data_IF_302555772216
#
_entry.id   IF_302555772216
#
_cell.length_a   1.000
_cell.length_b   1.000
_cell.length_c   1.000
_cell.angle_alpha   90.00
_cell.angle_beta   90.00
_cell.angle_gamma   90.00
#
_symmetry.space_group_name_H-M   'P 1'
#
loop_
_entity.id
_entity.type
_entity.pdbx_description
1 polymer ?
#
# COMPACT_ATOMS: atom_id res chain seq x y z
N UNK A 1 -8.12 13.64 -19.35
CA UNK A 1 -6.86 13.64 -18.48
C UNK A 1 -5.87 14.41 -18.87
N UNK A 2 -5.19 14.44 -17.68
CA UNK A 2 -3.94 15.06 -17.74
C UNK A 2 -2.64 14.56 -18.19
N UNK A 3 -2.67 12.86 -18.19
CA UNK A 3 -1.42 12.67 -18.82
C UNK A 3 -2.35 11.18 -20.06
N UNK A 4 -1.85 11.33 -21.09
CA UNK A 4 -1.64 10.60 -22.11
C UNK A 4 -1.28 9.41 -21.47
N UNK A 5 -1.63 8.41 -22.14
CA UNK A 5 -1.89 6.75 -21.34
C UNK A 5 -0.01 5.97 -21.63
N UNK A 6 0.70 6.73 -21.78
CA UNK A 6 2.13 6.47 -21.97
C UNK A 6 2.71 6.50 -20.78
N UNK A 7 2.25 7.64 -20.22
CA UNK A 7 2.81 8.74 -18.88
C UNK A 7 1.51 8.74 -17.44
N UNK A 8 0.76 8.19 -17.91
CA UNK A 8 -0.29 7.95 -16.83
C UNK A 8 0.15 6.62 -15.43
N UNK A 9 1.17 6.28 -16.22
CA UNK A 9 1.70 5.38 -14.88
C UNK A 9 3.34 5.70 -14.10
N UNK A 10 3.89 6.92 -14.48
CA UNK A 10 4.78 7.59 -14.07
C UNK A 10 3.93 8.82 -13.50
N UNK A 11 2.88 9.22 -13.46
CA UNK A 11 2.34 10.09 -13.00
C UNK A 11 1.13 9.37 -11.38
N UNK A 12 0.79 8.18 -11.89
CA UNK A 12 0.76 7.70 -10.59
C UNK A 12 1.97 7.70 -9.43
N UNK A 13 2.96 6.54 -10.41
CA UNK A 13 3.68 6.36 -9.09
C UNK A 13 4.30 7.66 -8.78
N UNK A 14 4.54 8.99 -8.74
CA UNK A 14 4.99 10.20 -7.90
C UNK A 14 3.24 10.46 -7.67
N UNK A 15 2.34 10.01 -7.49
CA UNK A 15 1.14 10.56 -6.68
C UNK A 15 1.57 9.31 -5.10
N UNK A 16 2.01 8.09 -5.08
CA UNK A 16 2.20 7.16 -4.56
C UNK A 16 3.41 7.37 -3.28
N UNK A 17 4.33 8.35 -4.10
CA UNK A 17 5.75 8.87 -3.76
C UNK A 17 5.08 9.37 -2.41
N UNK A 18 3.96 10.29 -2.14
CA UNK A 18 3.44 10.99 -0.70
C UNK A 18 3.36 10.28 0.53
N UNK A 19 2.85 8.90 0.30
CA UNK A 19 2.99 8.29 1.75
C UNK A 19 4.00 8.02 2.31
N UNK A 20 5.17 7.54 1.08
CA UNK A 20 6.21 7.32 1.90
C UNK A 20 6.91 8.73 2.35
N UNK A 21 6.40 9.96 2.33
CA UNK A 21 7.04 11.30 2.18
C UNK A 21 6.76 11.96 3.22
N UNK A 22 5.24 11.41 3.43
CA UNK A 22 4.36 11.45 5.07
C UNK A 22 5.08 10.65 6.11
N UNK A 23 5.61 9.34 6.05
CA UNK A 23 5.95 8.82 7.10
C UNK A 23 6.97 9.54 7.64
N UNK A 24 7.76 9.84 6.76
CA UNK A 24 9.09 10.65 6.81
C UNK A 24 9.03 11.56 7.62
N UNK A 25 8.36 12.53 7.38
CA UNK A 25 8.04 13.83 7.81
C UNK A 25 7.46 13.45 9.10
N UNK A 26 6.40 12.31 9.86
CA UNK A 26 5.75 12.33 10.67
C UNK A 26 6.98 11.56 11.25
N UNK A 27 7.79 10.75 11.07
CA UNK A 27 8.94 10.14 11.74
C UNK A 27 9.77 10.95 12.34
N UNK A 28 10.04 12.10 11.88
CA UNK A 28 10.98 13.10 12.58
C UNK A 28 10.16 13.63 13.68
N UNK A 29 8.90 14.26 12.97
CA UNK A 29 8.37 15.40 13.92
C UNK A 29 7.73 15.14 14.84
N UNK A 30 7.21 13.66 14.96
CA UNK A 30 6.31 13.50 16.30
C UNK A 30 7.42 13.27 17.59
N UNK A 31 8.27 12.56 17.64
CA UNK A 31 9.47 12.72 18.56
C UNK A 31 9.72 14.35 18.95
N UNK A 32 9.69 14.78 17.97
CA UNK A 32 10.28 16.15 18.18
C UNK A 32 9.00 17.09 18.81
N UNK A 33 8.24 16.97 18.87
CA UNK A 33 6.86 17.79 19.34
C UNK A 33 6.42 17.05 20.75
N UNK A 34 6.66 15.52 21.01
CA UNK A 34 6.35 14.69 21.79
C UNK A 34 7.66 15.41 23.11
N UNK A 35 9.33 15.15 22.47
CA UNK A 35 10.07 16.04 23.64
C UNK A 35 9.63 17.50 23.97
N UNK A 36 9.10 18.37 23.19
CA UNK A 36 8.83 19.40 23.34
C UNK A 36 7.69 19.89 24.34
N UNK A 37 6.86 18.61 24.02
CA UNK A 37 5.30 19.60 24.86
C UNK A 37 4.76 18.01 25.69
N UNK A 38 5.93 17.25 25.60
CA UNK A 38 5.56 16.17 26.78
C UNK A 38 4.15 15.93 26.67
N UNK A 39 3.31 15.37 27.73
CA UNK A 39 2.48 14.48 27.43
C UNK A 39 1.02 15.49 26.76
N UNK A 40 1.30 16.15 26.66
CA UNK A 40 0.53 17.21 25.61
C UNK A 40 0.86 17.13 23.99
N UNK A 41 1.95 16.08 23.85
CA UNK A 41 2.54 16.11 22.22
C UNK A 41 1.34 15.59 21.44
N UNK A 42 0.46 14.40 21.93
CA UNK A 42 -0.65 13.96 21.01
C UNK A 42 -1.39 15.14 20.24
N UNK A 43 -1.60 16.23 21.06
CA UNK A 43 -2.99 16.79 21.09
C UNK A 43 -2.32 18.35 19.84
N UNK A 44 -1.28 17.98 20.25
CA UNK A 44 -0.41 18.93 18.64
C UNK A 44 -0.36 18.76 17.73
N UNK A 45 0.20 17.49 18.01
CA UNK A 45 0.57 16.29 16.30
C UNK A 45 -0.54 16.77 15.70
N UNK A 46 -1.89 16.35 16.49
CA UNK A 46 -3.42 16.12 15.83
C UNK A 46 -3.52 17.60 15.68
N UNK A 47 -3.56 18.54 16.36
CA UNK A 47 -4.18 19.81 15.16
C UNK A 47 -2.88 20.26 14.13
N UNK A 48 -2.13 19.66 14.15
CA UNK A 48 -1.12 20.17 13.20
C UNK A 48 -1.11 19.45 11.77
N UNK A 49 -1.47 18.18 12.09
CA UNK A 49 -2.28 17.39 10.90
C UNK A 49 -3.29 17.91 10.42
N UNK A 50 -3.88 17.90 11.38
CA UNK A 50 -5.53 18.51 10.83
C UNK A 50 -5.61 20.08 9.85
N UNK A 51 -4.03 20.78 10.20
CA UNK A 51 -3.89 22.07 9.71
C UNK A 51 -3.05 22.01 8.51
N UNK A 52 -2.54 20.88 8.79
CA UNK A 52 -1.97 20.46 6.68
C UNK A 52 -2.99 20.01 5.91
N UNK A 53 -3.98 19.08 6.49
CA UNK A 53 -4.77 18.55 5.96
C UNK A 53 -5.87 19.39 5.66
N UNK A 54 -6.43 20.39 6.05
CA UNK A 54 -6.86 21.64 5.40
C UNK A 54 -6.13 22.56 4.69
N UNK A 55 -5.28 23.33 4.98
CA UNK A 55 -4.03 23.41 3.64
C UNK A 55 -4.09 22.82 2.83
N UNK A 56 -3.70 21.88 2.55
CA UNK A 56 -3.91 20.91 1.30
C UNK A 56 -4.66 20.87 0.59
N UNK A 57 -5.97 20.63 1.44
CA UNK A 57 -7.41 20.62 0.71
C UNK A 57 -7.64 21.94 -0.17
N UNK A 58 -7.15 23.20 0.63
CA UNK A 58 -7.62 24.22 0.18
C UNK A 58 -6.98 24.44 -0.97
N UNK A 59 -5.60 24.43 -0.94
CA UNK A 59 -4.72 23.86 -2.31
C UNK A 59 -5.09 23.20 -3.41
N UNK A 60 -5.38 22.42 -3.02
CA UNK A 60 -6.61 21.23 -4.08
C UNK A 60 -7.27 22.28 -4.75
N UNK A 61 -8.77 22.68 -3.73
CA UNK A 61 -9.69 23.51 -3.83
C UNK A 61 -9.49 24.76 -4.94
N UNK A 62 -8.17 25.13 -4.48
CA UNK A 62 -7.89 26.48 -5.57
C UNK A 62 -7.34 25.95 -6.86
N UNK A 63 -6.18 25.21 -6.48
CA UNK A 63 -5.38 25.15 -7.80
C UNK A 63 -5.58 23.62 -8.46
N UNK A 64 -6.38 22.78 -8.21
CA UNK A 64 -6.72 21.59 -9.02
C UNK A 64 -7.75 21.89 -9.85
N UNK A 65 -7.48 20.99 -11.35
CA UNK A 65 -8.50 21.06 -12.29
C UNK A 65 -8.87 19.97 -12.95
N UNK A 66 -9.84 19.34 -13.20
CA UNK A 66 -10.52 17.99 -13.93
C UNK A 66 -9.30 17.98 -14.96
N UNK A 67 -9.69 18.46 -15.89
CA UNK A 67 -9.12 18.01 -17.09
C UNK A 67 -8.22 19.24 -17.60
N UNK A 68 -6.69 19.49 -18.04
CA UNK A 68 -6.39 20.18 -18.89
C UNK A 68 -7.00 21.13 -19.65
N UNK A 69 -7.84 20.90 -20.72
CA UNK A 69 -8.79 21.16 -21.26
C UNK A 69 -9.61 22.70 -20.71
N UNK A 70 -9.98 22.48 -19.78
CA UNK A 70 -10.57 23.52 -18.71
C UNK A 70 -9.27 25.06 -18.94
N UNK A 71 -8.61 24.65 -18.99
CA UNK A 71 -7.55 25.48 -18.95
C UNK A 71 -6.68 26.11 -20.23
N UNK A 72 -7.49 25.32 -21.11
CA UNK A 72 -6.91 25.54 -22.80
C UNK A 72 -5.41 24.88 -22.71
N UNK A 73 -4.95 23.66 -22.03
CA UNK A 73 -3.90 23.31 -22.10
C UNK A 73 -3.95 21.65 -22.49
N UNK A 74 -3.31 21.06 -23.27
CA UNK A 74 -3.57 19.85 -23.96
C UNK A 74 -2.69 18.72 -22.89
N UNK A 75 -3.33 17.59 -22.88
CA UNK A 75 -2.32 16.47 -21.97
C UNK A 75 -1.14 16.38 -22.09
N UNK A 76 -0.35 16.04 -21.37
CA UNK A 76 1.04 15.89 -21.50
C UNK A 76 1.23 14.39 -21.95
N UNK A 77 1.85 14.24 -22.96
CA UNK A 77 2.28 12.97 -23.58
C UNK A 77 2.02 12.60 -25.16
N UNK A 78 2.74 11.86 -25.31
CA UNK A 78 2.03 11.58 -27.25
C UNK A 78 0.90 10.67 -27.13
N UNK A 79 -0.74 11.72 -27.86
CA UNK A 79 -1.22 11.08 -27.85
C UNK A 79 -1.48 10.03 -29.31
N UNK A 80 -1.33 8.77 -28.76
CA UNK A 80 -1.68 7.59 -29.89
C UNK A 80 -1.97 7.46 -30.94
N UNK A 81 -1.61 8.14 -32.08
CA UNK A 81 -2.42 7.87 -33.63
C UNK A 81 -3.26 6.52 -33.63
N UNK A 82 -4.67 7.07 -34.15
CA UNK A 82 -6.10 6.43 -33.64
C UNK A 82 -6.17 5.50 -34.93
N UNK A 83 -4.78 4.38 -34.43
CA UNK A 83 -5.35 2.75 -35.13
C UNK A 83 -6.23 2.09 -35.59
N UNK A 84 -7.21 2.39 -36.72
CA UNK A 84 -8.50 1.96 -36.96
C UNK A 84 -8.51 0.74 -36.79
N UNK A 85 -7.30 0.00 -36.31
CA UNK A 85 -7.12 -1.69 -36.86
C UNK A 85 -7.61 -2.17 -35.47
N UNK A 86 -7.63 -1.78 -34.11
CA UNK A 86 -8.06 -2.95 -33.57
C UNK A 86 -9.51 -3.81 -33.38
N UNK A 87 -8.83 -4.99 -34.06
CA UNK A 87 -9.92 -5.96 -34.48
C UNK A 87 -10.62 -6.56 -32.91
N UNK A 88 -11.70 -6.19 -32.94
CA UNK A 88 -12.08 -6.46 -31.60
C UNK A 88 -13.05 -8.19 -31.90
N UNK A 89 -11.75 -9.12 -31.32
CA UNK A 89 -12.10 -10.66 -31.41
C UNK A 89 -12.45 -11.10 -30.38
N UNK A 90 -13.65 -11.46 -29.72
CA UNK A 90 -14.59 -12.23 -28.49
C UNK A 90 -12.99 -12.51 -27.58
N UNK A 91 -13.09 -12.02 -26.55
CA UNK A 91 -11.84 -12.28 -25.18
C UNK A 91 -13.16 -13.41 -24.82
N UNK A 92 -12.32 -14.86 -24.57
CA UNK A 92 -12.66 -15.62 -23.83
C UNK A 92 -13.30 -14.97 -22.20
N UNK A 93 -14.76 -15.13 -22.43
CA UNK A 93 -15.47 -14.37 -21.26
C UNK A 93 -14.72 -14.93 -19.35
N UNK A 94 -13.97 -14.82 -19.31
CA UNK A 94 -13.46 -14.94 -17.32
C UNK A 94 -14.58 -14.45 -16.77
N UNK A 95 -15.33 -14.68 -16.29
CA UNK A 95 -16.62 -14.38 -15.28
C UNK A 95 -16.06 -12.82 -14.51
N UNK A 96 -16.33 -11.93 -15.07
CA UNK A 96 -15.30 -10.65 -14.49
C UNK A 96 -15.69 -10.15 -13.48
N UNK A 97 -16.87 -10.65 -12.66
CA UNK A 97 -16.75 -10.95 -11.13
C UNK A 97 -16.09 -11.77 -10.59
N UNK A 98 -16.25 -13.26 -10.74
CA UNK A 98 -14.73 -14.10 -10.29
C UNK A 98 -13.42 -13.61 -9.85
N UNK A 99 -13.22 -12.74 -10.98
CA UNK A 99 -11.71 -12.30 -10.75
C UNK A 99 -11.63 -11.29 -10.13
N UNK A 100 -13.10 -10.41 -9.91
CA UNK A 100 -12.67 -9.01 -9.46
C UNK A 100 -13.33 -9.98 -7.50
N UNK A 101 -13.78 -10.71 -7.85
CA UNK A 101 -13.72 -11.90 -6.18
C UNK A 101 -12.37 -11.89 -5.69
N UNK A 102 -11.76 -12.36 -6.80
CA UNK A 102 -10.32 -13.29 -6.43
C UNK A 102 -9.87 -12.11 -5.95
N UNK A 103 -9.40 -11.46 -6.93
CA UNK A 103 -8.58 -10.03 -6.69
C UNK A 103 -9.01 -9.30 -5.62
N UNK A 104 -10.23 -8.67 -5.24
CA UNK A 104 -10.31 -8.79 -3.33
C UNK A 104 -10.46 -9.05 -2.53
N UNK A 105 -10.07 -10.58 -2.84
CA UNK A 105 -9.71 -11.34 -1.74
C UNK A 105 -8.75 -11.15 -1.55
N UNK A 106 -7.68 -11.45 -2.30
CA UNK A 106 -6.30 -11.08 -2.26
C UNK A 106 -6.05 -9.72 -1.52
N UNK A 107 -6.57 -8.60 -1.91
CA UNK A 107 -6.21 -7.20 -1.81
C UNK A 107 -6.92 -6.90 -0.19
N UNK A 108 -8.10 -7.66 0.45
CA UNK A 108 -8.29 -7.95 2.00
C UNK A 108 -7.63 -8.20 2.62
N UNK A 109 -6.80 -9.46 2.19
CA UNK A 109 -6.13 -9.96 3.37
C UNK A 109 -4.54 -9.07 3.50
N UNK A 110 -4.00 -8.51 2.28
CA UNK A 110 -3.49 -7.44 2.50
C UNK A 110 -3.83 -6.62 3.50
N UNK A 111 -5.07 -5.54 2.97
CA UNK A 111 -5.42 -4.91 4.12
C UNK A 111 -5.44 -5.13 5.54
N UNK A 112 -5.80 -6.45 5.75
CA UNK A 112 -5.90 -7.14 7.16
C UNK A 112 -4.43 -6.94 7.50
N UNK A 113 -3.47 -7.21 7.04
CA UNK A 113 -2.16 -7.66 7.59
C UNK A 113 -1.25 -6.36 7.38
N UNK A 114 -1.27 -5.90 6.79
CA UNK A 114 -0.27 -4.80 6.73
C UNK A 114 -0.71 -3.43 7.46
N UNK A 115 -1.63 -3.57 7.97
CA UNK A 115 -2.34 -2.37 8.72
C UNK A 115 -2.23 -2.50 10.03
N UNK A 116 -2.18 -4.25 10.54
CA UNK A 116 -1.60 -4.59 12.04
C UNK A 116 -0.45 -4.07 12.32
N UNK A 117 1.00 -4.62 11.45
CA UNK A 117 1.96 -4.03 10.73
C UNK A 117 2.26 -2.88 11.62
N UNK A 118 1.71 -1.79 10.41
CA UNK A 118 1.52 -0.48 10.49
C UNK A 118 1.31 0.24 11.89
N UNK A 119 0.24 -0.26 12.17
CA UNK A 119 -0.08 0.93 13.38
C UNK A 119 0.04 -0.41 14.98
N UNK A 120 0.72 -1.34 14.87
CA UNK A 120 1.52 -2.16 16.22
C UNK A 120 2.87 -1.32 15.91
N UNK A 121 3.30 -1.66 15.11
CA UNK A 121 5.02 -1.82 15.00
C UNK A 121 5.58 -0.98 15.88
N UNK A 122 5.65 0.07 16.04
CA UNK A 122 6.10 1.26 16.57
C UNK A 122 5.59 1.02 18.28
N UNK A 123 4.43 0.58 18.67
CA UNK A 123 4.29 0.65 19.98
C UNK A 123 4.90 -0.81 20.52
N UNK A 124 5.06 -1.95 19.84
CA UNK A 124 5.63 -2.85 20.00
C UNK A 124 7.63 -2.88 20.16
N UNK A 125 7.94 -1.41 19.72
CA UNK A 125 9.15 -1.48 19.51
C UNK A 125 9.30 -0.20 21.08
N UNK A 126 8.25 0.52 21.05
CA UNK A 126 8.35 1.32 22.53
C UNK A 126 8.44 0.48 23.58
N UNK A 127 7.18 -0.01 23.72
CA UNK A 127 6.61 -0.61 24.95
C UNK A 127 6.71 -1.95 25.40
N UNK A 128 7.22 -2.60 24.41
CA UNK A 128 7.07 -4.24 24.49
C UNK A 128 8.96 -4.31 24.79
N UNK A 129 9.66 -3.68 23.88
CA UNK A 129 11.11 -3.75 23.54
C UNK A 129 11.79 -2.87 23.86
N UNK A 130 11.33 -1.39 24.41
CA UNK A 130 12.08 -0.51 25.53
C UNK A 130 12.92 0.21 24.56
N UNK A 131 12.58 0.42 22.96
CA UNK A 131 13.51 0.75 21.99
C UNK A 131 13.01 2.38 22.56
N UNK A 132 13.94 3.73 22.18
CA UNK A 132 13.82 5.06 22.63
C UNK A 132 12.78 5.40 21.47
N UNK A 133 11.69 6.30 21.65
CA UNK A 133 10.90 6.78 20.67
C UNK A 133 12.08 7.64 19.52
N UNK A 134 13.11 8.40 20.02
CA UNK A 134 13.52 9.23 19.00
C UNK A 134 14.44 7.91 17.91
N UNK A 135 14.70 6.93 18.37
CA UNK A 135 15.41 5.70 17.44
C UNK A 135 13.84 4.99 16.56
N UNK A 136 12.90 5.14 17.16
CA UNK A 136 11.67 4.55 16.80
C UNK A 136 10.74 5.31 15.42
N UNK A 137 11.09 6.70 15.84
CA UNK A 137 10.76 7.55 14.73
C UNK A 137 11.98 7.63 13.81
N UNK A 138 13.25 7.49 14.07
CA UNK A 138 13.82 7.52 12.97
C UNK A 138 14.22 6.06 11.95
N UNK A 139 13.43 5.23 13.06
CA UNK A 139 12.91 3.75 11.92
C UNK A 139 12.22 4.11 11.17
N UNK A 140 10.79 4.73 12.01
CA UNK A 140 9.44 5.09 11.13
C UNK A 140 9.85 6.32 9.47
N UNK A 141 11.39 7.27 9.72
CA UNK A 141 11.48 7.55 8.80
C UNK A 141 12.07 6.76 7.95
N UNK A 142 13.35 6.07 8.03
CA UNK A 142 13.83 5.30 7.14
C UNK A 142 12.56 4.14 6.24
N UNK A 143 11.74 3.66 7.25
CA UNK A 143 10.63 2.79 6.07
C UNK A 143 9.66 3.75 5.58
N UNK A 144 9.35 4.86 5.73
CA UNK A 144 8.79 5.81 4.78
C UNK A 144 10.03 5.86 3.74
N UNK A 145 11.07 6.30 3.46
CA UNK A 145 12.20 6.30 2.46
C UNK A 145 12.53 4.93 1.29
N UNK A 146 12.28 3.94 2.13
CA UNK A 146 12.35 2.71 1.73
C UNK A 146 11.19 2.54 0.77
N UNK A 147 10.08 2.97 1.42
CA UNK A 147 8.90 2.70 0.82
C UNK A 147 8.43 3.68 -0.72
N UNK A 148 9.17 4.33 -0.29
CA UNK A 148 9.38 5.06 -1.89
C UNK A 148 9.78 4.40 -3.34
N UNK A 149 10.55 3.30 -2.75
CA UNK A 149 11.00 2.69 -4.15
C UNK A 149 10.30 0.74 -4.40
N UNK A 150 9.11 0.99 -3.26
CA UNK A 150 8.48 -0.29 -3.14
C UNK A 150 7.36 -0.65 -4.59
N UNK A 151 6.76 0.30 -4.86
CA UNK A 151 5.97 0.58 -5.82
C UNK A 151 6.87 0.61 -7.22
N UNK A 152 8.01 1.18 -7.31
CA UNK A 152 8.49 1.30 -8.63
C UNK A 152 9.20 -0.37 -8.57
N UNK A 153 9.98 -0.81 -7.36
CA UNK A 153 10.69 -1.86 -7.84
C UNK A 153 10.16 -3.22 -7.93
N UNK A 154 8.52 -3.59 -7.30
CA UNK A 154 7.96 -4.61 -7.29
C UNK A 154 7.01 -4.42 -8.52
N UNK A 155 6.67 -3.27 -8.70
CA UNK A 155 5.77 -3.04 -10.10
C UNK A 155 6.31 -3.60 -11.20
N UNK A 156 7.46 -3.02 -11.57
CA UNK A 156 8.50 -3.51 -12.70
C UNK A 156 8.48 -4.87 -12.61
N UNK A 157 9.11 -5.45 -11.46
CA UNK A 157 9.30 -6.79 -11.10
C UNK A 157 8.16 -7.34 -11.46
N UNK A 158 6.94 -7.21 -10.92
CA UNK A 158 5.80 -8.05 -11.29
C UNK A 158 5.53 -7.89 -13.28
N UNK A 159 5.80 -6.74 -13.53
CA UNK A 159 6.03 -6.55 -14.77
C UNK A 159 6.13 -7.47 -15.97
N UNK A 160 7.69 -8.05 -15.52
CA UNK A 160 8.78 -8.89 -16.04
C UNK A 160 8.00 -10.47 -15.61
N UNK A 161 8.23 -10.62 -14.19
CA UNK A 161 8.03 -12.20 -13.95
C UNK A 161 6.28 -12.11 -13.84
N UNK A 162 5.31 -11.69 -14.43
CA UNK A 162 4.02 -11.55 -13.97
C UNK A 162 3.19 -11.15 -12.63
N UNK A 163 1.74 -10.52 -12.48
CA UNK A 163 1.50 -10.26 -11.62
C UNK A 163 1.31 -11.56 -10.67
N UNK A 164 0.84 -12.42 -10.92
CA UNK A 164 0.95 -13.61 -9.64
C UNK A 164 2.37 -13.83 -9.13
N UNK A 165 3.59 -13.71 -9.51
CA UNK A 165 5.13 -13.86 -9.24
C UNK A 165 5.14 -12.76 -8.05
N UNK A 166 4.41 -11.58 -8.94
CA UNK A 166 4.96 -10.26 -8.28
C UNK A 166 4.46 -10.29 -6.73
N UNK A 167 3.25 -10.62 -6.97
CA UNK A 167 2.02 -10.55 -5.55
C UNK A 167 2.88 -11.76 -4.75
N UNK A 168 3.10 -12.65 -4.59
CA UNK A 168 3.75 -14.08 -4.23
C UNK A 168 5.04 -13.35 -3.64
N UNK A 169 5.68 -12.96 -4.21
CA UNK A 169 7.03 -12.49 -3.35
C UNK A 169 6.74 -11.39 -2.49
N UNK A 170 5.82 -10.59 -2.76
CA UNK A 170 5.63 -9.24 -2.06
C UNK A 170 4.81 -9.71 -0.77
N UNK A 171 3.72 -10.61 -0.76
CA UNK A 171 3.33 -11.10 0.40
C UNK A 171 4.32 -12.37 1.67
N UNK A 172 5.19 -12.68 0.53
CA UNK A 172 6.68 -13.69 1.07
C UNK A 172 7.16 -12.64 1.86
N UNK A 173 7.68 -10.91 1.62
CA UNK A 173 8.40 -10.78 1.92
C UNK A 173 8.10 -10.11 3.47
N UNK A 174 6.20 -9.72 3.23
CA UNK A 174 5.56 -9.12 4.41
C UNK A 174 5.46 -10.31 5.73
N UNK A 175 4.83 -11.40 5.21
CA UNK A 175 4.99 -12.61 6.15
C UNK A 175 5.89 -12.75 6.67
N UNK A 176 7.43 -12.71 6.80
CA UNK A 176 8.79 -12.57 6.60
C UNK A 176 8.73 -11.70 7.91
N UNK A 177 8.82 -10.98 7.26
CA UNK A 177 8.72 -9.49 7.94
C UNK A 177 7.86 -9.70 9.71
N UNK A 178 6.41 -10.15 9.29
CA UNK A 178 5.50 -10.34 10.28
C UNK A 178 6.23 -11.03 11.28
N UNK A 179 6.54 -12.39 10.61
CA UNK A 179 7.20 -13.78 11.69
C UNK A 179 8.43 -13.32 12.14
N UNK A 180 9.65 -12.51 11.94
CA UNK A 180 10.24 -11.80 12.72
C UNK A 180 10.08 -10.77 13.78
N UNK A 181 8.91 -10.25 13.72
CA UNK A 181 8.82 -9.54 14.96
C UNK A 181 7.50 -10.62 15.75
N UNK A 182 7.07 -11.35 15.18
CA UNK A 182 6.60 -12.26 15.99
C UNK A 182 7.52 -13.41 16.65
N UNK A 183 8.43 -13.29 16.48
CA UNK A 183 9.70 -14.93 17.31
C UNK A 183 10.20 -14.46 17.96
N UNK A 184 10.10 -12.84 18.72
CA UNK A 184 10.15 -12.69 19.63
C UNK A 184 12.55 -12.29 19.75
N UNK A 185 12.80 -12.50 18.42
CA UNK A 185 13.88 -12.63 18.01
C UNK A 185 15.00 -11.11 18.66
N UNK A 186 15.82 -11.33 18.82
CA UNK A 186 16.75 -10.41 19.10
C UNK A 186 16.42 -8.61 18.20
N UNK A 187 17.26 -7.46 18.66
CA UNK A 187 17.01 -6.43 18.03
C UNK A 187 16.94 -6.20 16.52
N UNK A 188 18.50 -7.04 16.28
CA UNK A 188 19.01 -7.21 14.80
C UNK A 188 17.35 -7.46 14.31
N UNK A 189 16.78 -8.73 14.21
CA UNK A 189 15.56 -9.07 13.46
C UNK A 189 14.56 -7.99 13.34
N UNK A 190 14.35 -6.93 13.84
CA UNK A 190 13.28 -5.82 13.92
C UNK A 190 14.42 -5.37 13.31
N UNK A 191 15.07 -4.81 12.99
CA UNK A 191 15.78 -3.87 11.86
C UNK A 191 16.06 -4.60 10.59
N UNK A 192 16.08 -6.31 10.46
CA UNK A 192 15.27 -6.55 9.15
C UNK A 192 14.16 -7.12 8.56
N UNK A 193 12.63 -7.14 9.61
CA UNK A 193 11.40 -7.27 9.52
C UNK A 193 11.39 -5.52 8.91
N UNK A 194 11.76 -4.43 9.62
CA UNK A 194 11.43 -3.04 9.55
C UNK A 194 11.99 -2.64 7.74
N UNK A 195 13.16 -3.29 7.52
CA UNK A 195 13.90 -3.25 6.03
C UNK A 195 13.08 -3.70 5.02
N UNK A 196 12.76 -4.89 5.35
CA UNK A 196 11.95 -5.82 4.22
C UNK A 196 10.31 -5.12 4.01
N UNK A 197 9.72 -5.34 5.28
CA UNK A 197 8.76 -4.63 5.15
C UNK A 197 8.38 -3.07 4.50
N UNK A 198 9.29 -2.01 4.46
CA UNK A 198 9.12 -0.78 4.11
C UNK A 198 9.81 -0.97 2.36
N UNK A 199 10.67 -1.92 2.11
CA UNK A 199 10.90 -1.79 0.76
C UNK A 199 9.58 -2.61 0.05
N UNK A 200 8.40 -3.46 0.68
CA UNK A 200 7.77 -3.86 -0.12
C UNK A 200 6.17 -3.12 0.35
N UNK A 201 5.73 -2.07 1.03
CA UNK A 201 5.18 -1.57 1.85
C UNK A 201 4.00 -1.26 0.67
N UNK A 202 3.73 -0.78 0.04
CA UNK A 202 2.76 0.08 -1.46
C UNK A 202 3.47 -1.08 -2.97
N UNK A 203 3.80 -1.70 -2.05
CA UNK A 203 3.97 -3.38 -4.00
C UNK A 203 2.49 -3.37 -4.57
N UNK A 204 1.45 -3.85 -3.40
CA UNK A 204 0.29 -4.58 -3.46
C UNK A 204 -0.41 -4.17 -3.90
N UNK A 205 -0.65 -2.83 -3.83
CA UNK A 205 -1.55 -1.74 -4.24
C UNK A 205 -1.42 -1.58 -6.29
N UNK A 206 0.23 -1.11 -6.17
CA UNK A 206 0.85 -1.00 -7.68
C UNK A 206 0.31 -1.94 -8.34
N UNK A 207 0.82 -3.44 -7.73
CA UNK A 207 0.46 -4.33 -8.62
C UNK A 207 -0.90 -4.98 -8.84
N UNK A 208 -1.82 -4.23 -8.08
CA UNK A 208 -3.61 -4.55 -8.06
C UNK A 208 -4.09 -3.70 -9.02
N UNK A 209 -3.60 -2.33 -9.07
CA UNK A 209 -3.61 -1.42 -10.23
C UNK A 209 -3.47 -1.91 -11.29
N UNK A 210 -2.49 -2.59 -11.89
CA UNK A 210 -1.87 -3.18 -13.03
C UNK A 210 -2.36 -4.71 -13.24
N UNK A 211 -3.16 -5.74 -12.17
CA UNK A 211 -3.45 -6.71 -12.47
C UNK A 211 -5.02 -6.10 -13.02
N UNK A 212 -5.79 -5.08 -12.39
CA UNK A 212 -6.83 -4.62 -12.49
C UNK A 212 -7.26 -4.34 -14.14
N UNK A 213 -5.96 -3.68 -14.39
CA UNK A 213 -6.15 -3.64 -16.19
C UNK A 213 -6.00 -4.55 -17.17
N UNK A 214 -5.14 -5.58 -15.99
CA UNK A 214 -4.58 -6.89 -16.86
C UNK A 214 -5.82 -7.77 -17.25
N UNK A 215 -6.63 -7.97 -16.41
CA UNK A 215 -7.78 -8.89 -16.64
C UNK A 215 -9.25 -8.33 -16.84
N UNK A 216 -9.25 -6.86 -16.77
CA UNK A 216 -10.70 -6.10 -17.19
C UNK A 216 -10.39 -5.27 -18.34
N UNK A 217 -8.99 -5.24 -18.83
CA UNK A 217 -8.90 -4.36 -20.15
C UNK A 217 -9.35 -2.64 -19.60
N UNK A 218 -8.41 -2.11 -20.06
CA UNK A 218 -8.43 -0.34 -20.29
C UNK A 218 -9.82 0.87 -19.48
N UNK A 219 -10.92 -0.07 -19.92
CA UNK A 219 -12.14 0.79 -19.75
C UNK A 219 -12.75 0.28 -18.80
N UNK A 220 -12.68 -0.67 -18.05
CA UNK A 220 -13.16 -1.18 -16.89
C UNK A 220 -12.09 -1.20 -15.36
N UNK A 221 -10.97 -1.27 -16.16
CA UNK A 221 -9.81 -0.90 -14.97
C UNK A 221 -10.21 -0.35 -13.90
N UNK A 222 -10.34 1.25 -13.94
CA UNK A 222 -10.89 1.96 -12.63
C UNK A 222 -11.94 1.57 -12.29
N UNK A 223 -12.74 0.95 -12.64
CA UNK A 223 -14.49 0.37 -11.71
C UNK A 223 -14.11 -0.75 -11.18
N UNK A 224 -13.19 -1.66 -11.90
CA UNK A 224 -12.45 -3.03 -11.23
C UNK A 224 -11.66 -2.21 -10.08
N UNK A 225 -10.77 -1.87 -10.10
CA UNK A 225 -9.94 -1.18 -9.09
C UNK A 225 -10.31 -0.47 -7.99
N UNK A 226 -11.69 0.16 -7.96
CA UNK A 226 -12.30 0.43 -6.94
C UNK A 226 -12.93 -0.75 -6.20
N UNK A 227 -13.42 -1.49 -7.01
CA UNK A 227 -14.42 -2.53 -6.13
C UNK A 227 -13.33 -3.28 -5.65
N UNK A 228 -12.36 -3.83 -6.10
CA UNK A 228 -11.72 -4.34 -5.30
C UNK A 228 -10.75 -3.53 -4.08
N UNK A 229 -10.75 -2.43 -4.32
CA UNK A 229 -10.24 -1.45 -3.33
C UNK A 229 -11.68 -1.45 -1.96
N UNK A 230 -12.41 -1.37 -2.70
CA UNK A 230 -13.63 -2.00 -1.12
C UNK A 230 -13.15 -2.90 -0.51
N UNK A 231 -12.61 -3.91 -0.83
CA UNK A 231 -12.31 -5.26 -0.23
C UNK A 231 -11.37 -4.97 0.80
N UNK A 232 -10.05 -4.02 0.23
CA UNK A 232 -8.92 -4.24 1.01
C UNK A 232 -9.43 -2.78 2.31
N UNK A 233 -10.67 -1.68 2.33
CA UNK A 233 -11.29 -0.90 2.80
C UNK A 233 -11.82 -1.95 4.11
N UNK A 234 -12.10 -3.04 3.94
CA UNK A 234 -13.21 -3.98 4.58
C UNK A 234 -11.85 -4.69 5.79
N UNK A 235 -10.41 -4.81 4.88
CA UNK A 235 -9.52 -5.76 5.39
C UNK A 235 -8.79 -4.51 6.67
N UNK A 236 -8.63 -3.25 5.83
CA UNK A 236 -8.10 -2.74 7.01
C UNK A 236 -8.98 -2.15 7.96
N UNK A 237 -10.17 -2.31 8.16
CA UNK A 237 -11.01 -1.80 9.57
C UNK A 237 -10.68 -3.14 10.44
N UNK A 238 -10.95 -4.07 9.41
CA UNK A 238 -10.84 -5.57 11.00
C UNK A 238 -9.64 -6.02 11.60
N UNK A 239 -8.55 -5.79 10.63
CA UNK A 239 -7.18 -5.74 11.10
C UNK A 239 -6.98 -5.38 12.68
N UNK A 240 -6.74 -4.17 12.27
CA UNK A 240 -6.34 -3.76 13.94
C UNK A 240 -7.75 -3.93 15.18
N UNK A 241 -8.76 -4.06 14.55
CA UNK A 241 -9.69 -4.26 15.90
C UNK A 241 -9.54 -5.87 16.48
N UNK A 242 -9.24 -6.99 15.22
CA UNK A 242 -8.86 -8.23 15.90
C UNK A 242 -7.71 -8.30 16.88
N UNK A 243 -6.98 -7.66 16.06
CA UNK A 243 -4.89 -7.58 16.19
C UNK A 243 -5.40 -6.86 17.70
N UNK A 244 -6.24 -5.77 18.39
CA UNK A 244 -6.38 -5.46 19.53
C UNK A 244 -7.16 -6.35 20.57
N UNK A 245 -7.69 -7.18 20.13
CA UNK A 245 -8.84 -7.80 20.96
C UNK A 245 -7.73 -9.17 21.02
N UNK A 246 -6.80 -9.44 20.38
CA UNK A 246 -5.65 -10.54 20.47
C UNK A 246 -4.41 -10.26 21.80
N UNK A 247 -4.30 -8.62 21.34
CA UNK A 247 -3.29 -8.04 22.04
C UNK A 247 -3.45 -7.85 23.38
N UNK A 248 -5.15 -7.44 23.69
CA UNK A 248 -5.56 -7.46 25.42
C UNK A 248 -5.73 -9.14 25.84
N UNK A 249 -6.22 -9.91 24.63
CA UNK A 249 -6.08 -11.27 25.46
C UNK A 249 -4.81 -12.07 25.82
N UNK A 250 -3.72 -11.31 25.31
CA UNK A 250 -2.30 -11.93 25.62
C UNK A 250 -1.49 -11.02 25.89
N UNK A 251 -1.56 -9.29 26.74
CA UNK A 251 -0.86 -8.51 27.00
C UNK A 251 0.67 -8.11 25.87
N UNK A 252 0.00 -9.13 24.65
CA UNK A 252 1.19 -8.37 23.90
C UNK A 252 0.63 -8.86 22.00
N UNK A 253 1.51 -7.62 21.28
CA UNK A 253 0.63 -7.94 19.73
C UNK A 253 1.64 -9.33 19.20
N UNK A 254 2.38 -10.01 20.10
CA UNK A 254 3.05 -11.01 19.70
C UNK A 254 2.13 -11.81 18.58
N UNK A 255 0.60 -12.13 19.05
CA UNK A 255 -0.41 -13.15 18.22
C UNK A 255 -1.09 -12.61 17.34
N UNK A 256 -1.12 -11.11 17.43
CA UNK A 256 -1.64 -10.31 15.90
C UNK A 256 -0.24 -10.53 15.18
N UNK A 257 0.61 -10.38 15.54
CA UNK A 257 1.82 -10.47 14.47
C UNK A 257 1.69 -11.69 13.85
N UNK A 258 1.44 -13.41 14.37
CA UNK A 258 1.73 -14.80 13.63
C UNK A 258 0.16 -14.47 13.30
N UNK A 259 -1.22 -13.70 13.58
CA UNK A 259 -2.17 -13.85 12.80
C UNK A 259 -1.60 -13.46 11.14
N UNK A 260 -1.40 -12.66 11.53
CA UNK A 260 -0.51 -11.63 10.15
C UNK A 260 -0.47 -11.98 9.03
N UNK A 261 1.09 -13.17 10.02
CA UNK A 261 1.97 -14.01 9.50
C UNK A 261 0.98 -15.31 8.39
N UNK A 262 -0.06 -15.59 9.59
CA UNK A 262 -1.06 -16.76 8.73
C UNK A 262 -1.87 -16.32 8.03
N UNK A 263 -2.13 -15.34 7.57
CA UNK A 263 -2.86 -14.55 6.34
C UNK A 263 -2.31 -13.96 5.47
N UNK A 264 -1.06 -13.84 5.61
CA UNK A 264 -0.28 -13.52 4.52
C UNK A 264 0.47 -14.32 3.76
N UNK A 265 0.41 -15.90 4.38
CA UNK A 265 0.80 -17.17 3.54
C UNK A 265 -0.56 -17.37 2.94
N UNK A 266 -1.85 -17.61 3.90
CA UNK A 266 -3.50 -17.79 3.04
C UNK A 266 -2.97 -17.01 1.75
N UNK A 267 -2.74 -15.22 1.66
CA UNK A 267 -2.59 -14.89 0.76
C UNK A 267 -1.60 -15.00 -0.32
N UNK A 268 -0.53 -16.28 -0.01
CA UNK A 268 0.14 -16.36 -0.99
C UNK A 268 -0.63 -17.46 -1.62
N UNK A 269 -0.93 -18.77 -1.05
CA UNK A 269 -1.97 -19.77 -1.45
C UNK A 269 -3.20 -19.27 -2.25
N UNK A 270 -3.87 -17.97 -2.01
CA UNK A 270 -5.11 -17.52 -3.07
C UNK A 270 -4.66 -17.04 -4.31
N UNK A 271 -2.97 -15.99 -3.88
CA UNK A 271 -2.55 -15.75 -5.35
C UNK A 271 -1.83 -16.93 -6.42
N UNK A 272 -1.41 -17.93 -5.40
CA UNK A 272 -0.78 -19.18 -6.09
C UNK A 272 -2.04 -19.71 -7.24
N UNK A 273 -3.37 -19.74 -6.89
CA UNK A 273 -4.55 -19.68 -7.71
C UNK A 273 -5.13 -18.66 -8.87
N UNK A 274 -4.68 -17.95 -8.77
CA UNK A 274 -4.86 -16.73 -10.03
C UNK A 274 -4.68 -17.11 -10.87
N UNK A 275 -5.43 -17.50 -11.75
CA UNK A 275 -5.62 -17.72 -13.25
C UNK A 275 -4.27 -16.64 -13.96
N UNK A 276 -3.91 -16.58 -14.71
CA UNK A 276 -2.94 -15.87 -15.77
C UNK A 276 -4.04 -14.84 -16.44
N UNK A 277 -3.55 -13.74 -17.04
CA UNK A 277 -4.38 -13.18 -17.35
C UNK A 277 -4.07 -13.19 -19.18
N UNK A 278 -5.81 -13.37 -19.80
CA UNK A 278 -5.25 -13.41 -21.39
C UNK A 278 -4.95 -12.18 -21.87
N UNK A 279 -4.07 -11.73 -22.68
CA UNK A 279 -3.23 -10.89 -22.83
C UNK A 279 -4.46 -10.35 -24.02
N UNK A 280 -4.58 -8.99 -23.67
CA UNK A 280 -5.76 -8.18 -24.37
C UNK A 280 -4.55 -7.38 -25.27
N UNK A 281 -4.89 -7.47 -26.58
CA UNK A 281 -4.20 -7.16 -27.53
C UNK A 281 -4.63 -6.00 -28.28
#
# INVERSE_FOLDING_TARGET
HWFAPNRRGKAAGLMVTGNGLAIMFTGLLIPQINHWMGAEGWRTSWLLFGLIAVGGAAICFVGLRNSPQALGLEPIGDQPEANPQISSRPAELIPERGIVIHLGSIYFLFGFTYVIYITFIVTTWVQERGIAETTAGTLWFWLGFLSLFSGPLFGTLSDHLGRKIGLVLVFALQGLSYVLVAAALPELFLYLSFGLFGLCAWSIPSIMAAAAGDYMGPQRAVAAFGAVTFFFGIGQIAGPAVAGVLAEASNSFVSSYWLAAALAALAILLTATLRKPVPVS
#
